data_IF_149554672750
#
_entry.id   IF_149554672750
#
_cell.length_a   1.000
_cell.length_b   1.000
_cell.length_c   1.000
_cell.angle_alpha   90.00
_cell.angle_beta   90.00
_cell.angle_gamma   90.00
#
_symmetry.space_group_name_H-M   'P 1'
#
loop_
_entity.id
_entity.type
_entity.pdbx_description
1 polymer ?
#
# COMPACT_ATOMS: atom_id res chain seq x y z
N UNK A 1 13.88 -9.32 -48.07
CA UNK A 1 13.85 -8.68 -47.43
C UNK A 1 13.85 -8.98 -45.94
N UNK A 2 14.89 -8.49 -45.38
CA UNK A 2 15.32 -9.02 -43.50
C UNK A 2 14.00 -8.33 -42.57
N UNK A 3 13.67 -9.60 -42.19
CA UNK A 3 13.08 -9.29 -40.76
C UNK A 3 13.28 -9.02 -39.68
N UNK A 4 12.94 -7.61 -39.36
CA UNK A 4 13.85 -7.22 -37.80
C UNK A 4 12.77 -7.79 -36.83
N UNK A 5 13.22 -9.32 -36.43
CA UNK A 5 13.29 -9.79 -35.26
C UNK A 5 13.40 -8.73 -34.22
N UNK A 6 12.71 -7.78 -33.83
CA UNK A 6 12.31 -7.35 -32.19
C UNK A 6 12.21 -7.90 -31.43
N UNK A 7 13.66 -8.65 -30.84
CA UNK A 7 13.32 -9.84 -29.64
C UNK A 7 12.18 -9.39 -28.20
N UNK A 8 11.10 -9.74 -28.44
CA UNK A 8 10.06 -9.73 -27.34
C UNK A 8 11.40 -10.49 -26.33
N UNK A 9 11.89 -9.55 -25.32
CA UNK A 9 12.20 -10.26 -24.15
C UNK A 9 11.07 -11.40 -23.48
N UNK A 10 11.24 -12.78 -23.56
CA UNK A 10 10.45 -13.77 -23.27
C UNK A 10 10.34 -13.67 -21.99
N UNK A 11 9.16 -13.21 -21.50
CA UNK A 11 8.53 -13.51 -19.81
C UNK A 11 9.15 -14.30 -19.35
N UNK A 12 9.89 -15.33 -19.08
CA UNK A 12 9.89 -16.49 -18.75
C UNK A 12 11.32 -17.38 -18.02
N UNK A 13 11.92 -16.11 -17.89
CA UNK A 13 13.22 -16.17 -17.33
C UNK A 13 13.39 -15.40 -15.74
N UNK A 14 12.85 -16.88 -15.22
CA UNK A 14 12.92 -16.45 -13.91
C UNK A 14 14.71 -15.75 -13.37
N UNK A 15 14.61 -14.77 -12.70
CA UNK A 15 15.68 -14.01 -12.02
C UNK A 15 16.35 -15.29 -10.70
N UNK A 16 17.50 -15.18 -10.65
CA UNK A 16 17.76 -15.54 -9.76
C UNK A 16 19.04 -15.37 -8.83
N UNK A 17 19.04 -14.88 -7.24
CA UNK A 17 19.96 -13.83 -6.91
C UNK A 17 20.69 -15.19 -6.18
N UNK A 18 21.98 -15.74 -5.92
CA UNK A 18 22.49 -16.58 -5.01
C UNK A 18 22.75 -16.07 -4.05
N UNK A 19 22.99 -17.50 -2.90
CA UNK A 19 23.60 -17.00 -1.45
C UNK A 19 24.60 -16.40 -1.67
N UNK A 20 25.76 -16.57 -2.27
CA UNK A 20 26.88 -15.89 -2.08
C UNK A 20 26.79 -14.46 -2.60
N UNK A 21 25.86 -14.08 -3.17
CA UNK A 21 25.34 -12.26 -3.59
C UNK A 21 25.01 -11.65 -2.12
N UNK A 22 25.34 -10.72 -1.73
CA UNK A 22 25.13 -9.58 -1.14
C UNK A 22 24.54 -8.02 -1.83
N UNK A 23 23.04 -7.39 -1.31
CA UNK A 23 22.52 -6.93 -2.56
C UNK A 23 21.97 -5.64 -1.74
N UNK A 24 22.80 -4.13 -1.65
CA UNK A 24 21.87 -3.26 -0.94
C UNK A 24 21.34 -1.68 -2.43
N UNK A 25 20.36 -1.60 -2.24
CA UNK A 25 19.31 -0.71 -3.14
C UNK A 25 18.14 -1.16 -3.38
N UNK A 26 17.71 -0.40 -4.64
CA UNK A 26 16.42 -0.99 -4.84
C UNK A 26 16.45 -1.92 -5.79
N UNK A 27 15.46 -3.06 -5.50
CA UNK A 27 15.49 -4.07 -6.86
C UNK A 27 14.27 -3.98 -7.17
N UNK A 28 13.91 -3.88 -9.13
CA UNK A 28 13.04 -3.88 -9.81
C UNK A 28 13.40 -5.31 -10.86
N UNK A 29 12.22 -5.68 -10.29
CA UNK A 29 12.15 -6.86 -11.86
C UNK A 29 10.61 -6.80 -12.52
N UNK A 30 10.44 -7.16 -13.44
CA UNK A 30 9.29 -7.35 -14.01
C UNK A 30 8.64 -8.82 -14.49
N UNK A 31 9.19 -9.79 -14.28
CA UNK A 31 8.81 -11.03 -14.24
C UNK A 31 9.17 -11.60 -12.43
N UNK A 32 9.46 -13.18 -12.27
CA UNK A 32 9.73 -13.60 -11.58
C UNK A 32 11.20 -13.45 -10.45
N UNK A 33 11.09 -13.83 -9.79
CA UNK A 33 12.48 -13.25 -8.76
C UNK A 33 12.63 -14.32 -7.86
N UNK A 34 13.78 -15.56 -8.03
CA UNK A 34 14.38 -15.90 -6.54
C UNK A 34 15.44 -15.54 -6.43
N UNK A 35 15.29 -15.32 -4.51
CA UNK A 35 16.54 -14.69 -3.87
C UNK A 35 17.02 -16.00 -2.68
N UNK A 36 18.12 -15.86 -3.01
CA UNK A 36 18.65 -16.76 -1.62
C UNK A 36 19.87 -16.28 -0.95
N UNK A 37 19.99 -15.31 -1.75
CA UNK A 37 21.22 -14.38 -1.04
C UNK A 37 20.71 -12.87 0.11
N UNK A 38 21.66 -12.47 0.46
CA UNK A 38 21.35 -11.14 1.74
C UNK A 38 20.73 -9.84 0.39
N UNK A 39 19.82 -9.30 0.92
CA UNK A 39 18.80 -8.35 0.20
C UNK A 39 18.87 -6.99 1.11
N UNK A 40 19.54 -6.02 1.12
CA UNK A 40 19.25 -4.85 1.97
C UNK A 40 18.54 -3.67 1.12
N UNK A 41 17.11 -3.74 1.20
CA UNK A 41 15.99 -2.59 0.75
C UNK A 41 14.66 -2.67 -0.15
N UNK A 42 14.31 -2.13 -0.64
CA UNK A 42 12.90 -2.22 -1.17
C UNK A 42 12.98 -3.54 -2.44
N UNK A 43 12.21 -4.21 -2.48
CA UNK A 43 12.56 -5.00 -3.64
C UNK A 43 10.87 -5.07 -4.33
N UNK A 44 10.78 -4.93 -5.51
CA UNK A 44 9.18 -4.74 -6.33
C UNK A 44 9.63 -5.97 -7.67
N UNK A 45 8.60 -6.59 -7.51
CA UNK A 45 8.53 -7.20 -8.73
C UNK A 45 6.59 -7.93 -8.63
N UNK A 46 6.67 -8.98 -9.70
CA UNK A 46 5.50 -9.68 -9.34
C UNK A 46 5.23 -10.74 -8.99
N UNK A 47 6.48 -11.48 -8.75
CA UNK A 47 6.71 -13.06 -8.17
C UNK A 47 7.56 -12.83 -7.82
N UNK A 48 7.84 -13.16 -6.37
CA UNK A 48 9.29 -13.49 -5.43
C UNK A 48 8.93 -14.14 -4.64
N UNK A 49 10.48 -15.14 -4.79
CA UNK A 49 10.41 -16.00 -3.85
C UNK A 49 11.93 -16.43 -3.25
N UNK A 50 11.02 -15.81 -1.69
CA UNK A 50 12.82 -16.02 -1.16
C UNK A 50 13.35 -17.47 -0.28
N UNK A 51 14.08 -17.67 -0.70
CA UNK A 51 14.98 -19.13 -0.49
C UNK A 51 14.81 -19.46 1.09
N UNK A 52 15.37 -20.40 1.35
CA UNK A 52 15.32 -20.95 2.98
C UNK A 52 17.08 -20.02 3.25
N UNK A 53 17.74 -20.20 2.57
CA UNK A 53 18.69 -19.58 2.56
C UNK A 53 18.87 -17.58 2.20
N UNK A 54 17.91 -17.38 1.97
CA UNK A 54 17.81 -15.83 1.75
C UNK A 54 17.39 -15.13 2.88
N UNK A 55 17.80 -13.87 3.06
CA UNK A 55 17.50 -12.88 4.23
C UNK A 55 17.31 -11.95 3.74
N UNK A 56 16.16 -11.06 3.68
CA UNK A 56 15.73 -9.74 3.01
C UNK A 56 15.50 -8.71 4.47
N UNK A 57 15.94 -7.43 4.46
CA UNK A 57 15.79 -6.45 5.44
C UNK A 57 14.94 -5.01 4.63
N UNK A 58 14.28 -4.92 4.57
CA UNK A 58 13.61 -3.88 3.41
C UNK A 58 11.88 -4.16 3.72
N UNK A 59 11.94 -3.60 2.27
CA UNK A 59 10.17 -3.89 1.77
C UNK A 59 10.21 -4.35 0.55
N UNK A 60 9.07 -5.54 0.98
CA UNK A 60 8.54 -6.22 -0.37
C UNK A 60 7.48 -5.57 -0.40
N UNK A 61 7.15 -5.76 -2.33
CA UNK A 61 6.10 -5.60 -3.01
C UNK A 61 5.66 -6.00 -4.34
N UNK A 62 5.08 -7.13 -3.98
CA UNK A 62 4.65 -7.58 -5.38
C UNK A 62 3.05 -8.82 -4.95
N UNK A 63 2.74 -9.11 -6.45
CA UNK A 63 1.25 -9.61 -6.16
C UNK A 63 1.73 -10.93 -5.83
N UNK A 64 2.47 -11.87 -6.23
CA UNK A 64 2.67 -13.08 -5.31
C UNK A 64 4.16 -13.34 -4.32
N UNK A 65 4.11 -13.25 -3.52
CA UNK A 65 5.70 -13.55 -2.35
C UNK A 65 5.27 -14.40 -1.58
N UNK A 66 6.22 -15.45 -1.64
CA UNK A 66 6.66 -16.73 -1.08
C UNK A 66 7.87 -16.63 0.27
N UNK A 67 7.69 -16.99 0.87
CA UNK A 67 8.74 -16.89 2.08
C UNK A 67 9.13 -17.84 2.81
N UNK A 68 9.82 -18.76 2.18
CA UNK A 68 10.70 -19.66 3.33
C UNK A 68 12.05 -19.64 3.62
N UNK A 69 13.09 -18.33 3.51
CA UNK A 69 13.44 -17.29 4.56
C UNK A 69 13.26 -16.65 5.57
N UNK A 70 14.38 -15.81 5.66
CA UNK A 70 14.67 -14.89 6.49
C UNK A 70 13.65 -13.41 6.32
N UNK A 71 12.80 -12.85 6.90
CA UNK A 71 11.93 -11.56 6.06
C UNK A 71 12.01 -10.92 7.38
N UNK A 72 12.68 -9.77 7.61
CA UNK A 72 12.43 -8.42 7.73
C UNK A 72 12.20 -7.10 7.50
N UNK A 73 10.74 -6.25 8.05
CA UNK A 73 10.21 -5.35 7.66
C UNK A 73 8.97 -5.63 6.87
N UNK A 74 8.37 -5.10 5.91
CA UNK A 74 7.79 -4.66 5.50
C UNK A 74 7.20 -5.42 4.13
N UNK A 75 5.80 -6.14 4.09
CA UNK A 75 5.60 -7.24 3.39
C UNK A 75 4.33 -6.70 2.95
N UNK A 76 4.28 -6.22 1.70
CA UNK A 76 2.83 -5.73 0.75
C UNK A 76 2.99 -6.80 -0.65
N UNK A 77 1.35 -7.68 -0.13
CA UNK A 77 1.30 -8.54 -2.05
C UNK A 77 0.17 -8.58 -1.88
N UNK A 78 -0.59 -9.15 -3.09
CA UNK A 78 -2.22 -10.02 -3.47
C UNK A 78 -1.97 -11.46 -2.41
N UNK A 79 -1.37 -12.04 -2.57
CA UNK A 79 -0.84 -13.40 -2.41
C UNK A 79 0.24 -13.77 -1.79
N UNK A 80 0.28 -14.33 -0.34
CA UNK A 80 1.28 -14.25 0.18
C UNK A 80 1.04 -15.44 0.82
N UNK A 81 2.55 -16.38 0.57
CA UNK A 81 2.37 -17.65 1.11
C UNK A 81 4.09 -17.61 1.85
N UNK A 82 3.76 -18.26 2.84
CA UNK A 82 4.63 -18.38 3.91
C UNK A 82 5.25 -19.71 4.39
N UNK A 83 6.57 -20.24 4.08
CA UNK A 83 6.81 -21.51 3.82
C UNK A 83 7.18 -22.63 5.41
N UNK A 84 7.35 -23.06 5.36
CA UNK A 84 7.82 -24.12 6.48
C UNK A 84 8.86 -23.55 7.14
N UNK A 85 10.09 -22.56 7.17
CA UNK A 85 10.97 -22.61 7.32
C UNK A 85 11.09 -20.74 7.32
N UNK A 86 10.07 -20.59 6.53
CA UNK A 86 9.84 -19.67 6.48
C UNK A 86 9.61 -18.24 8.13
N UNK A 87 10.52 -17.49 7.67
CA UNK A 87 10.84 -16.26 9.13
C UNK A 87 10.15 -15.01 8.91
N UNK A 88 9.30 -14.97 9.37
CA UNK A 88 8.73 -13.00 9.51
C UNK A 88 8.62 -12.26 10.42
N UNK A 89 9.56 -11.61 10.60
CA UNK A 89 9.27 -10.17 11.33
C UNK A 89 9.05 -8.61 10.60
N UNK A 90 8.11 -8.04 10.69
CA UNK A 90 7.40 -7.10 10.45
C UNK A 90 5.84 -6.99 10.05
N UNK A 91 5.39 -5.96 9.44
CA UNK A 91 4.34 -5.81 9.10
C UNK A 91 3.88 -6.35 7.59
N UNK A 92 2.72 -7.00 7.61
CA UNK A 92 2.43 -8.01 6.63
C UNK A 92 0.94 -7.40 6.23
N UNK A 93 0.91 -6.76 4.79
CA UNK A 93 -0.13 -5.99 3.99
C UNK A 93 -0.59 -7.09 2.91
N UNK A 94 -1.90 -7.94 3.11
CA UNK A 94 -1.93 -8.78 2.12
C UNK A 94 -3.00 -8.22 1.41
N UNK A 95 -3.55 -8.57 -0.25
CA UNK A 95 -4.66 -8.16 -0.14
C UNK A 95 -5.93 -8.87 -0.68
N UNK A 96 -5.44 -9.97 -0.81
CA UNK A 96 -6.34 -11.32 -1.70
C UNK A 96 -6.20 -12.08 -0.61
N UNK A 97 -5.05 -13.34 0.07
CA UNK A 97 -5.14 -14.48 0.50
C UNK A 97 -3.62 -14.65 1.56
N UNK A 98 -3.74 -14.71 2.68
CA UNK A 98 -2.90 -15.27 3.32
C UNK A 98 -2.54 -17.12 3.27
N UNK A 99 -1.55 -17.49 3.27
CA UNK A 99 -1.00 -18.97 3.18
C UNK A 99 -0.10 -19.17 4.47
N UNK A 100 0.00 -20.47 5.02
CA UNK A 100 1.01 -20.15 5.94
C UNK A 100 1.13 -21.54 6.11
N UNK A 101 2.53 -22.53 5.69
CA UNK A 101 2.55 -23.64 5.85
C UNK A 101 3.40 -23.86 7.71
N UNK A 102 3.06 -25.52 7.85
CA UNK A 102 3.25 -26.17 9.06
C UNK A 102 4.92 -25.28 9.09
N UNK A 103 5.14 -25.01 10.47
CA UNK A 103 6.68 -24.61 10.79
C UNK A 103 7.01 -23.04 10.57
N UNK A 104 6.00 -22.27 10.14
CA UNK A 104 6.25 -20.90 9.57
C UNK A 104 6.17 -20.08 11.30
N UNK A 105 7.73 -19.34 11.45
CA UNK A 105 7.39 -18.31 12.27
C UNK A 105 7.19 -17.22 12.10
N UNK A 106 6.16 -16.55 12.59
CA UNK A 106 5.60 -14.80 12.21
C UNK A 106 5.60 -14.16 13.33
N UNK A 107 6.11 -12.53 13.58
CA UNK A 107 5.92 -11.87 14.43
C UNK A 107 6.25 -10.82 13.87
N UNK A 108 4.64 -10.00 14.12
CA UNK A 108 4.36 -8.58 13.66
C UNK A 108 2.96 -8.15 13.64
N UNK A 109 2.64 -7.73 12.85
CA UNK A 109 1.09 -7.18 12.28
C UNK A 109 0.84 -7.70 10.91
N UNK A 110 -0.31 -7.81 11.20
CA UNK A 110 -1.09 -8.82 9.73
C UNK A 110 -2.08 -7.77 9.40
N UNK A 111 -2.20 -7.31 8.35
CA UNK A 111 -3.37 -6.05 8.08
C UNK A 111 -4.12 -6.79 6.64
N UNK A 112 -4.96 -7.14 6.02
CA UNK A 112 -5.52 -7.57 5.22
C UNK A 112 -6.05 -5.75 4.52
N UNK A 113 -5.41 -5.49 3.56
CA UNK A 113 -5.65 -4.34 2.38
C UNK A 113 -6.48 -4.53 1.42
N UNK A 114 -7.86 -4.66 1.78
CA UNK A 114 -8.93 -4.69 0.26
C UNK A 114 -8.67 -3.81 -0.06
N UNK A 115 -8.18 -3.65 -1.25
CA UNK A 115 -7.85 -2.17 -2.33
C UNK A 115 -9.35 -2.07 -3.37
N UNK A 116 -10.47 -1.70 -2.07
CA UNK A 116 -11.29 -1.26 -2.48
C UNK A 116 -11.95 -0.31 -1.67
N UNK A 117 -11.33 0.90 -2.54
CA UNK A 117 -11.82 2.14 -1.66
C UNK A 117 -11.85 2.39 -0.57
N UNK A 118 -10.55 2.80 0.20
CA UNK A 118 -10.53 3.77 1.24
C UNK A 118 -9.99 5.18 0.85
N UNK A 119 -10.68 5.79 -0.14
CA UNK A 119 -10.81 7.10 -1.16
C UNK A 119 -11.97 8.11 -0.13
N UNK A 120 -12.36 6.94 0.87
CA UNK A 120 -14.03 7.89 1.87
C UNK A 120 -14.15 9.17 2.29
N UNK A 121 -12.65 9.94 2.98
CA UNK A 121 -12.77 10.96 3.55
C UNK A 121 -12.39 12.16 2.83
N UNK A 122 -12.64 12.33 1.79
CA UNK A 122 -12.78 13.41 0.91
C UNK A 122 -13.79 14.28 0.14
N UNK A 123 -14.93 13.38 0.08
CA UNK A 123 -15.88 13.28 -0.33
C UNK A 123 -17.19 14.56 0.86
N UNK A 124 -17.10 13.64 2.41
CA UNK A 124 -17.84 14.20 3.46
C UNK A 124 -17.48 15.79 3.62
N UNK A 125 -16.34 16.56 3.21
CA UNK A 125 -16.48 17.70 3.78
C UNK A 125 -16.66 18.83 2.80
N UNK A 126 -17.60 18.99 1.45
CA UNK A 126 -17.98 19.59 0.65
C UNK A 126 -19.49 19.98 0.88
N UNK A 127 -20.29 19.44 1.48
CA UNK A 127 -21.80 19.21 1.74
C UNK A 127 -22.12 20.74 2.94
N UNK A 128 -20.95 21.65 3.18
CA UNK A 128 -22.01 22.78 3.53
C UNK A 128 -21.19 24.18 2.84
N UNK A 129 -21.50 24.12 1.79
CA UNK A 129 -20.94 25.93 1.38
C UNK A 129 -21.33 25.94 -0.09
N UNK A 130 -22.92 26.18 -0.38
CA UNK A 130 -23.34 27.51 -1.45
C UNK A 130 -24.79 26.67 -1.39
N UNK A 131 -25.46 28.20 -0.97
CA UNK A 131 -26.68 28.52 -1.95
C UNK A 131 -26.34 30.17 -1.35
N UNK A 132 -26.44 30.11 -2.99
CA UNK A 132 -27.21 31.80 -3.62
C UNK A 132 -26.05 32.88 -3.37
N UNK A 133 -25.79 33.46 -4.68
CA UNK A 133 -25.36 34.24 -5.49
C UNK A 133 -25.71 35.95 -5.49
N UNK A 134 -24.85 36.69 -5.56
CA UNK A 134 -25.09 38.29 -5.81
C UNK A 134 -25.90 38.91 -6.19
N UNK A 135 -26.27 40.08 -5.48
CA UNK A 135 -26.87 41.42 -6.55
C UNK A 135 -26.55 42.85 -5.83
N UNK A 136 -25.83 43.49 -6.56
CA UNK A 136 -25.05 44.94 -5.55
C UNK A 136 -26.27 46.04 -6.09
N UNK A 137 -26.72 47.12 -4.78
CA UNK A 137 -26.28 48.72 -5.18
C UNK A 137 -26.69 49.47 -4.24
N UNK A 138 -25.63 50.48 -3.82
CA UNK A 138 -25.88 51.65 -3.11
C UNK A 138 -26.89 51.97 -2.10
N UNK A 139 -25.90 52.51 -1.27
CA UNK A 139 -26.35 54.00 0.02
C UNK A 139 -27.40 54.37 0.16
N UNK A 140 -27.28 54.90 1.64
CA UNK A 140 -27.93 55.70 2.83
C UNK A 140 -29.21 55.72 3.49
N UNK A 141 -28.96 56.06 4.68
CA UNK A 141 -30.08 56.90 5.52
C UNK A 141 -30.27 55.97 6.63
N UNK A 142 -29.60 55.94 7.79
CA UNK A 142 -30.09 55.41 9.04
C UNK A 142 -31.90 55.77 9.47
N UNK A 143 -32.10 55.18 10.43
CA UNK A 143 -33.10 55.50 11.60
C UNK A 143 -33.07 54.77 12.67
N UNK A 144 -33.71 55.10 13.22
CA UNK A 144 -33.57 54.54 14.93
C UNK A 144 -34.84 54.46 15.12
N UNK A 145 -34.95 53.25 16.94
CA UNK A 145 -36.00 52.53 17.26
C UNK A 145 -36.85 51.79 16.76
N UNK A 146 -36.89 50.40 17.47
CA UNK A 146 -37.73 50.79 18.53
C UNK A 146 -37.66 49.47 19.95
N UNK A 147 -37.70 50.06 21.52
CA UNK A 147 -37.64 49.63 22.25
C UNK A 147 -38.20 48.76 22.77
N UNK A 148 -37.71 47.51 23.40
CA UNK A 148 -37.60 45.90 24.02
C UNK A 148 -39.04 46.48 24.81
N UNK A 149 -40.29 45.65 25.11
CA UNK A 149 -41.03 45.62 26.44
C UNK A 149 -41.37 43.75 26.50
N UNK A 150 -40.92 43.98 27.10
CA UNK A 150 -41.00 42.42 27.98
C UNK A 150 -42.23 42.41 29.07
N UNK A 151 -43.13 43.15 29.50
CA UNK A 151 -43.82 43.04 30.62
C UNK A 151 -45.17 42.10 30.27
N UNK A 152 -44.88 41.34 31.18
CA UNK A 152 -46.30 40.58 31.60
C UNK A 152 -45.67 39.48 32.72
N UNK A 153 -46.30 40.01 33.56
CA UNK A 153 -46.67 39.37 34.95
C UNK A 153 -47.47 37.91 34.99
N UNK A 154 -47.73 36.92 36.09
CA UNK A 154 -48.75 36.41 36.28
C UNK A 154 -48.04 35.05 36.73
N UNK A 155 -48.37 34.32 37.96
CA UNK A 155 -48.64 34.73 39.05
C UNK A 155 -47.88 33.95 40.46
#
# INVERSE_FOLDING_TARGET
MFGDKKNKIKDSERSLISETVSIEGTINSSGAIDIAGLIKGPVISKEIIVRETGSITGSIDGDHVEIHGHMDGKISGGDIVIGNTGTVKGDIEFSNNLKTENGADIDGYIKKTNVSKSKLSADFLFSKSKDKEEKKHKENGGSEANLNKDSEALA
#
